data_IF_739099361182
#
_entry.id   IF_739099361182
#
_cell.length_a   1.000
_cell.length_b   1.000
_cell.length_c   1.000
_cell.angle_alpha   90.00
_cell.angle_beta   90.00
_cell.angle_gamma   90.00
#
_symmetry.space_group_name_H-M   'P 1'
#
loop_
_entity.id
_entity.type
_entity.pdbx_description
1 polymer ?
#
# COMPACT_ATOMS: atom_id res chain seq x y z
N UNK A 1 -5.68 8.84 -24.76
CA UNK A 1 -5.39 8.20 -23.45
C UNK A 1 -4.09 8.86 -22.48
N UNK A 2 -4.40 9.15 -21.31
CA UNK A 2 -3.14 9.78 -20.69
C UNK A 2 -2.16 8.66 -20.30
N UNK A 3 -0.77 8.79 -20.68
CA UNK A 3 0.13 7.81 -20.18
C UNK A 3 0.32 8.49 -18.55
N UNK A 4 0.26 7.37 -18.17
CA UNK A 4 0.51 7.17 -16.62
C UNK A 4 1.78 6.65 -16.18
N UNK A 5 2.91 7.23 -15.75
CA UNK A 5 4.31 6.46 -15.66
C UNK A 5 4.56 6.56 -13.76
N UNK A 6 4.26 5.33 -13.14
CA UNK A 6 4.39 5.36 -11.65
C UNK A 6 5.28 4.59 -11.27
N UNK A 7 6.33 5.00 -10.48
CA UNK A 7 7.53 4.37 -9.59
C UNK A 7 6.97 3.78 -8.68
N UNK A 8 7.07 2.15 -8.72
CA UNK A 8 6.15 1.23 -8.19
C UNK A 8 7.25 1.29 -6.06
N UNK A 9 8.53 2.11 -6.32
CA UNK A 9 9.04 1.68 -4.98
C UNK A 9 8.30 3.08 -4.29
N UNK A 10 8.23 4.23 -5.30
CA UNK A 10 7.39 5.15 -4.65
C UNK A 10 6.29 4.67 -3.85
N UNK A 11 5.43 4.04 -4.47
CA UNK A 11 3.96 3.65 -3.99
C UNK A 11 4.46 2.65 -2.90
N UNK A 12 5.08 1.49 -2.84
CA UNK A 12 5.75 0.91 -1.72
C UNK A 12 5.60 1.88 -0.38
N UNK A 13 7.01 2.63 -0.71
CA UNK A 13 7.20 4.30 0.23
C UNK A 13 5.83 4.34 0.82
N UNK A 14 4.90 5.08 -0.26
CA UNK A 14 3.59 5.78 0.46
C UNK A 14 2.94 5.04 1.25
N UNK A 15 2.82 3.43 0.97
CA UNK A 15 2.02 2.90 1.55
C UNK A 15 2.57 2.32 3.04
N UNK A 16 3.61 2.31 3.25
CA UNK A 16 4.44 2.12 4.77
C UNK A 16 4.37 3.36 5.12
N UNK A 17 4.25 4.58 4.70
CA UNK A 17 3.91 5.60 5.16
C UNK A 17 2.68 5.87 5.87
N UNK A 18 1.49 5.65 5.17
CA UNK A 18 0.45 5.66 5.53
C UNK A 18 0.03 4.89 6.44
N UNK A 19 0.66 3.55 6.39
CA UNK A 19 0.05 2.38 7.46
C UNK A 19 0.79 2.76 8.69
N UNK A 20 2.00 3.50 9.01
CA UNK A 20 2.52 4.12 10.18
C UNK A 20 1.81 5.53 10.53
N UNK A 21 1.23 6.21 9.93
CA UNK A 21 0.20 7.62 9.99
C UNK A 21 -1.14 6.84 10.81
N UNK A 22 -1.96 5.77 10.03
CA UNK A 22 -2.68 5.29 10.64
C UNK A 22 -2.36 4.71 11.91
N UNK A 23 -1.43 4.13 12.19
CA UNK A 23 -1.23 2.95 13.41
C UNK A 23 -1.02 4.44 14.98
N UNK A 24 -0.51 5.52 14.52
CA UNK A 24 0.21 6.83 15.23
C UNK A 24 -1.37 7.24 15.79
N UNK A 25 -2.40 7.48 14.45
CA UNK A 25 -3.48 7.84 14.74
C UNK A 25 -4.72 6.92 15.80
N UNK A 26 -4.58 5.85 15.77
CA UNK A 26 -4.66 4.83 16.87
C UNK A 26 -3.92 5.10 18.43
N UNK A 27 -3.02 5.33 18.07
CA UNK A 27 -2.38 5.42 19.50
C UNK A 27 -2.57 6.50 20.29
N UNK A 28 -3.44 7.70 19.32
CA UNK A 28 -3.59 9.38 19.97
C UNK A 28 -4.75 9.47 20.98
N UNK A 29 -5.31 8.57 21.07
CA UNK A 29 -6.32 8.36 21.79
C UNK A 29 -6.01 8.13 23.54
N UNK A 30 -5.45 7.33 23.66
CA UNK A 30 -4.60 6.99 25.20
C UNK A 30 -3.75 8.72 25.69
N UNK A 31 -3.99 9.74 24.61
CA UNK A 31 -2.74 10.84 25.30
C UNK A 31 -4.37 12.13 25.66
N UNK A 32 -5.13 11.70 25.39
CA UNK A 32 -6.53 12.89 25.53
C UNK A 32 -6.98 12.52 26.89
N UNK A 33 -7.20 11.18 27.66
CA UNK A 33 -7.72 11.12 28.85
C UNK A 33 -6.31 11.61 29.49
N UNK A 34 -5.30 11.04 29.30
CA UNK A 34 -4.21 11.70 30.52
C UNK A 34 -4.11 13.17 30.43
N UNK A 35 -4.04 13.41 29.23
CA UNK A 35 -4.05 15.40 29.63
C UNK A 35 -5.49 15.73 30.49
N UNK A 36 -6.70 15.43 30.49
CA UNK A 36 -7.86 15.78 31.01
C UNK A 36 -7.49 15.27 32.46
N UNK A 37 -7.06 14.40 33.08
CA UNK A 37 -6.68 13.52 34.28
C UNK A 37 -5.64 15.02 34.89
N UNK A 38 -4.75 15.55 34.04
CA UNK A 38 -3.56 16.04 34.46
C UNK A 38 -4.06 17.37 34.64
N UNK A 39 -5.16 18.38 33.91
CA UNK A 39 -5.54 19.44 34.19
C UNK A 39 -6.35 19.17 35.47
N UNK A 40 -7.05 18.22 35.56
CA UNK A 40 -8.07 17.97 36.83
C UNK A 40 -8.89 19.15 37.08
N UNK A 41 -9.06 19.80 38.49
CA UNK A 41 -9.77 21.16 39.00
C UNK A 41 -9.25 21.29 40.16
N UNK A 42 -8.06 22.54 39.41
CA UNK A 42 -7.28 23.59 40.41
C UNK A 42 -8.30 24.74 40.99
N UNK A 43 -8.02 25.00 42.22
CA UNK A 43 -9.26 25.64 43.09
C UNK A 43 -10.75 25.67 42.54
N UNK A 44 -11.08 24.63 42.72
CA UNK A 44 -12.27 23.96 41.98
C UNK A 44 -12.89 24.39 40.70
N UNK A 45 -12.38 25.06 40.18
CA UNK A 45 -12.57 25.26 38.56
C UNK A 45 -12.49 24.02 37.59
N UNK A 46 -13.13 24.53 36.96
CA UNK A 46 -13.41 22.80 35.69
C UNK A 46 -13.09 23.59 34.32
N UNK A 47 -13.42 24.66 34.04
CA UNK A 47 -13.65 25.44 32.80
C UNK A 47 -12.15 25.14 32.09
N UNK A 48 -11.18 24.93 32.11
CA UNK A 48 -10.06 24.08 31.32
C UNK A 48 -10.29 22.91 30.67
N UNK A 49 -10.84 22.35 31.72
CA UNK A 49 -10.83 20.81 31.41
C UNK A 49 -12.04 20.56 30.92
N UNK A 50 -13.18 20.59 30.81
CA UNK A 50 -14.51 21.06 30.09
C UNK A 50 -14.04 21.44 28.89
N UNK A 51 -13.36 22.79 28.44
CA UNK A 51 -12.60 23.25 27.11
C UNK A 51 -11.83 22.07 26.06
N UNK A 52 -10.46 21.61 27.42
CA UNK A 52 -10.19 20.19 26.93
C UNK A 52 -10.98 18.96 26.35
N UNK A 53 -12.17 18.94 26.97
CA UNK A 53 -13.00 17.72 26.93
C UNK A 53 -13.92 17.91 25.38
N UNK A 54 -14.20 19.19 25.61
CA UNK A 54 -15.14 19.41 24.23
C UNK A 54 -13.69 19.38 22.92
N UNK A 55 -12.73 19.77 23.25
CA UNK A 55 -12.12 19.57 22.26
C UNK A 55 -11.34 18.14 21.42
N UNK A 56 -11.51 17.42 22.68
CA UNK A 56 -11.33 15.97 22.43
C UNK A 56 -12.12 14.85 21.48
N UNK A 57 -13.42 15.37 22.39
CA UNK A 57 -14.73 14.79 21.93
C UNK A 57 -15.17 15.19 19.96
N UNK A 58 -14.75 16.27 19.81
CA UNK A 58 -14.65 16.97 18.30
C UNK A 58 -13.62 16.74 17.76
N UNK A 59 -12.49 16.71 18.16
CA UNK A 59 -11.31 15.78 17.72
C UNK A 59 -11.66 14.23 17.42
N UNK A 60 -11.56 13.71 18.17
CA UNK A 60 -12.31 12.02 18.25
C UNK A 60 -13.10 11.74 16.74
N UNK A 61 -13.70 11.96 16.73
CA UNK A 61 -14.32 11.88 15.28
C UNK A 61 -14.42 12.96 14.44
N UNK A 62 -13.49 13.39 14.43
CA UNK A 62 -12.51 14.04 13.13
C UNK A 62 -11.33 12.98 12.22
N UNK A 63 -10.67 12.52 13.52
CA UNK A 63 -9.41 11.62 13.85
C UNK A 63 -10.00 10.35 13.36
N UNK A 64 -11.03 9.60 13.50
CA UNK A 64 -11.81 8.54 13.32
C UNK A 64 -11.78 8.55 11.71
N UNK A 65 -12.65 9.29 11.00
CA UNK A 65 -13.09 10.00 9.70
C UNK A 65 -11.31 9.75 8.76
N UNK A 66 -10.50 10.79 9.54
CA UNK A 66 -9.54 11.01 8.63
C UNK A 66 -8.66 9.51 8.55
N UNK A 67 -8.66 8.97 9.95
CA UNK A 67 -7.83 7.53 9.92
C UNK A 67 -8.71 6.68 8.67
N UNK A 68 -9.75 6.29 9.03
CA UNK A 68 -10.81 5.55 7.77
C UNK A 68 -10.10 5.97 6.24
N UNK A 69 -10.23 7.50 5.82
CA UNK A 69 -9.91 7.88 4.63
C UNK A 69 -8.56 7.34 4.39
N UNK A 70 -7.60 7.76 5.33
CA UNK A 70 -6.10 6.84 4.98
C UNK A 70 -6.25 5.40 5.09
N UNK A 71 -6.89 4.87 5.58
CA UNK A 71 -6.62 3.21 5.20
C UNK A 71 -7.37 2.73 4.37
N UNK A 72 -8.47 3.52 3.75
CA UNK A 72 -8.69 3.20 2.20
C UNK A 72 -7.59 3.40 1.27
N UNK A 73 -6.97 4.60 1.50
CA UNK A 73 -6.41 4.92 0.77
C UNK A 73 -4.74 4.00 0.73
N UNK A 74 -4.29 3.74 2.09
CA UNK A 74 -3.75 2.72 1.86
C UNK A 74 -4.18 1.43 1.39
N UNK A 75 -5.12 0.86 1.55
CA UNK A 75 -5.40 -0.38 0.97
C UNK A 75 -5.29 -0.08 -0.83
N UNK A 76 -5.67 1.03 -1.47
CA UNK A 76 -5.88 1.35 -2.71
C UNK A 76 -4.42 1.36 -3.66
N UNK A 77 -3.30 2.03 -2.47
CA UNK A 77 -2.08 2.02 -3.22
C UNK A 77 -1.09 0.52 -2.59
N UNK A 78 -1.61 -0.24 -1.53
CA UNK A 78 -1.18 -1.26 -1.70
C UNK A 78 -1.57 -2.49 -2.35
N UNK A 79 -3.04 -2.61 -3.07
CA UNK A 79 -3.27 -3.05 -3.70
C UNK A 79 -2.76 -2.69 -5.32
N UNK A 80 -2.44 -1.56 -5.65
CA UNK A 80 -1.75 -1.26 -7.09
C UNK A 80 0.10 -2.10 -6.86
N UNK A 81 0.59 -1.78 -5.86
CA UNK A 81 1.83 -2.62 -5.42
C UNK A 81 1.83 -3.72 -5.89
N UNK A 82 0.86 -4.29 -4.79
CA UNK A 82 0.87 -6.19 -4.88
C UNK A 82 0.41 -6.67 -6.20
N UNK A 83 -0.44 -6.04 -7.13
CA UNK A 83 -0.89 -5.65 -8.10
C UNK A 83 0.14 -5.97 -9.58
N UNK A 84 1.17 -5.03 -9.06
CA UNK A 84 2.51 -5.32 -9.87
C UNK A 84 3.15 -6.21 -9.75
N UNK A 85 3.42 -5.83 -8.23
CA UNK A 85 4.48 -7.13 -7.87
C UNK A 85 3.93 -8.40 -8.11
N UNK A 86 3.01 -8.88 -8.49
CA UNK A 86 2.28 -10.27 -8.83
C UNK A 86 2.52 -10.57 -10.23
N UNK A 87 2.27 -9.64 -10.80
CA UNK A 87 2.36 -9.50 -12.16
C UNK A 87 3.94 -9.57 -12.83
N UNK A 88 4.71 -8.92 -12.32
CA UNK A 88 6.00 -9.00 -12.37
C UNK A 88 6.53 -10.97 -12.25
N UNK A 89 6.32 -10.75 -10.93
CA UNK A 89 6.62 -12.21 -10.86
C UNK A 89 6.09 -13.60 -11.98
N UNK A 90 4.47 -13.41 -12.22
CA UNK A 90 4.02 -14.30 -12.90
C UNK A 90 5.01 -14.13 -14.28
N UNK A 91 4.95 -12.99 -14.90
CA UNK A 91 5.80 -12.98 -15.77
C UNK A 91 7.15 -13.23 -16.09
N UNK A 92 7.87 -12.97 -14.97
CA UNK A 92 8.74 -13.93 -15.11
C UNK A 92 9.33 -15.52 -14.99
N UNK A 93 8.20 -15.70 -14.15
CA UNK A 93 8.34 -17.55 -14.35
C UNK A 93 7.46 -17.98 -16.23
N UNK A 94 6.90 -17.07 -16.73
CA UNK A 94 6.43 -17.16 -17.97
C UNK A 94 8.15 -17.35 -18.76
N UNK A 95 8.73 -16.06 -18.64
CA UNK A 95 9.70 -15.77 -19.94
C UNK A 95 10.85 -17.19 -19.23
N UNK A 96 11.07 -17.37 -17.99
CA UNK A 96 12.50 -18.79 -17.43
C UNK A 96 11.46 -19.91 -18.37
N UNK A 97 10.01 -20.34 -18.04
CA UNK A 97 9.69 -21.35 -18.45
C UNK A 97 9.59 -21.89 -20.07
N UNK A 98 9.34 -20.40 -20.54
CA UNK A 98 9.46 -20.19 -22.17
C UNK A 98 11.52 -20.15 -22.92
N UNK A 99 12.05 -20.21 -21.52
CA UNK A 99 13.09 -19.75 -22.24
C UNK A 99 13.92 -21.60 -22.14
N UNK A 100 13.28 -22.34 -21.29
CA UNK A 100 13.93 -23.73 -21.06
C UNK A 100 13.26 -24.19 -22.35
N UNK A 101 12.05 -24.02 -23.50
CA UNK A 101 11.93 -24.86 -24.19
C UNK A 101 12.79 -24.50 -25.71
N UNK A 102 13.75 -24.04 -25.28
CA UNK A 102 14.95 -23.43 -26.60
C UNK A 102 16.12 -23.54 -25.89
N UNK A 103 16.51 -24.91 -26.09
CA UNK A 103 17.86 -25.24 -26.14
C UNK A 103 18.58 -25.07 -27.34
N UNK A 104 19.90 -24.20 -27.26
CA UNK A 104 20.80 -24.12 -28.62
C UNK A 104 21.45 -25.45 -29.17
N UNK A 105 20.95 -25.70 -30.43
CA UNK A 105 21.10 -26.96 -31.33
C UNK A 105 20.36 -28.06 -31.75
N UNK A 106 19.63 -27.39 -32.37
CA UNK A 106 19.13 -28.87 -33.30
C UNK A 106 19.07 -28.29 -34.83
N UNK A 107 19.89 -28.82 -35.50
CA UNK A 107 20.07 -27.86 -37.05
C UNK A 107 18.96 -28.69 -37.86
N UNK A 108 18.30 -27.73 -38.51
CA UNK A 108 17.07 -28.03 -38.93
C UNK A 108 17.49 -29.50 -40.07
N UNK A 109 16.07 -29.83 -39.87
CA UNK A 109 15.94 -31.15 -40.86
C UNK A 109 14.87 -30.74 -41.72
N UNK A 110 15.96 -30.02 -43.18
CA UNK A 110 15.81 -29.31 -43.85
C UNK A 110 14.43 -30.49 -44.50
N UNK A 111 13.78 -30.70 -45.38
CA UNK A 111 12.23 -31.29 -45.91
C UNK A 111 13.56 -32.24 -47.06
N UNK A 112 14.00 -33.34 -46.78
CA UNK A 112 14.03 -34.31 -47.98
C UNK A 112 13.29 -33.84 -49.44
N UNK A 113 13.49 -33.12 -50.22
CA UNK A 113 12.93 -33.21 -51.65
C UNK A 113 13.56 -33.97 -52.45
N UNK A 114 12.63 -35.44 -52.69
CA UNK A 114 13.32 -35.98 -53.49
C UNK A 114 13.17 -35.60 -55.20
N UNK A 115 14.62 -35.82 -55.65
CA UNK A 115 14.57 -35.83 -57.16
C UNK A 115 14.06 -36.83 -57.67
N UNK A 116 13.29 -36.37 -58.88
CA UNK A 116 12.68 -37.68 -60.10
C UNK A 116 13.71 -37.52 -61.10
N UNK A 117 13.41 -38.63 -62.05
CA UNK A 117 13.68 -39.08 -63.54
C UNK A 117 15.37 -39.50 -63.33
N UNK A 118 15.73 -40.95 -63.78
CA UNK A 118 15.28 -41.36 -65.44
C UNK A 118 15.39 -42.86 -64.82
#
# INVERSE_FOLDING_TARGET
MADVKINIGTLDRIASQLDAIVTEFENATSNSEELEAAIANPYDRSELREKAQDFEERWDGKREKLKESLEELHKHVKGVVDGFKNWDSETALQFESNTSVQAPGSPGSAPASSPAAV
#
